data_IF_298156192284
#
_entry.id   IF_298156192284
#
_cell.length_a   1.000
_cell.length_b   1.000
_cell.length_c   1.000
_cell.angle_alpha   90.00
_cell.angle_beta   90.00
_cell.angle_gamma   90.00
#
_symmetry.space_group_name_H-M   'P 1'
#
loop_
_entity.id
_entity.type
_entity.pdbx_description
1 polymer ?
#
# COMPACT_ATOMS: atom_id res chain seq x y z
N UNK A 1 16.76 23.60 -17.43
CA UNK A 1 17.34 21.97 -17.29
C UNK A 1 17.57 21.74 -15.74
N UNK A 2 18.62 22.39 -15.29
CA UNK A 2 18.46 22.18 -13.90
C UNK A 2 17.34 21.98 -12.80
N UNK A 3 16.47 22.82 -12.87
CA UNK A 3 15.30 22.75 -12.41
C UNK A 3 14.45 21.59 -12.13
N UNK A 4 14.57 21.28 -13.55
CA UNK A 4 13.33 20.13 -13.96
C UNK A 4 14.15 18.93 -13.42
N UNK A 5 15.52 18.60 -13.25
CA UNK A 5 16.48 17.76 -12.65
C UNK A 5 16.08 17.53 -11.42
N UNK A 6 16.73 18.76 -10.61
CA UNK A 6 15.75 18.41 -9.13
C UNK A 6 14.54 18.48 -8.86
N UNK A 7 13.69 18.82 -9.51
CA UNK A 7 12.54 18.46 -9.00
C UNK A 7 12.32 16.88 -8.84
N UNK A 8 12.67 15.90 -10.00
CA UNK A 8 12.33 14.67 -10.17
C UNK A 8 12.91 14.46 -8.98
N UNK A 9 14.44 14.13 -8.90
CA UNK A 9 15.01 13.75 -8.16
C UNK A 9 14.65 13.73 -6.47
N UNK A 10 13.97 14.98 -6.27
CA UNK A 10 13.08 15.48 -4.71
C UNK A 10 12.09 14.77 -4.73
N UNK A 11 11.03 14.63 -5.79
CA UNK A 11 10.34 13.33 -5.91
C UNK A 11 10.35 12.06 -5.39
N UNK A 12 11.63 11.44 -6.26
CA UNK A 12 11.98 10.20 -5.93
C UNK A 12 12.51 10.25 -4.45
N UNK A 13 13.54 10.63 -4.64
CA UNK A 13 13.82 10.48 -2.73
C UNK A 13 13.02 10.93 -2.13
N UNK A 14 11.56 11.53 -1.98
CA UNK A 14 10.41 11.39 -1.24
C UNK A 14 9.55 9.95 -1.00
N UNK A 15 9.34 9.72 -2.15
CA UNK A 15 8.97 7.81 -2.53
C UNK A 15 9.96 7.01 -2.19
N UNK A 16 11.07 7.49 -2.19
CA UNK A 16 12.07 6.44 -1.88
C UNK A 16 11.70 6.54 -0.34
N UNK A 17 11.69 7.20 0.36
CA UNK A 17 11.74 7.65 1.71
C UNK A 17 10.19 7.04 2.08
N UNK A 18 9.13 6.89 1.55
CA UNK A 18 7.59 7.22 1.61
C UNK A 18 7.83 5.03 1.90
N UNK A 19 8.52 4.65 1.09
CA UNK A 19 8.76 3.28 0.79
C UNK A 19 9.12 2.71 1.74
N UNK A 20 10.59 3.44 2.53
CA UNK A 20 11.35 3.03 3.40
C UNK A 20 10.13 3.40 4.82
N UNK A 21 9.18 4.01 5.24
CA UNK A 21 8.51 4.06 5.90
C UNK A 21 7.53 3.00 5.86
N UNK A 22 6.85 2.86 4.43
CA UNK A 22 6.28 1.61 4.92
C UNK A 22 6.50 -0.02 5.17
N UNK A 23 7.75 -0.31 4.77
CA UNK A 23 8.63 -0.97 4.50
C UNK A 23 9.10 -1.41 6.68
N UNK A 24 9.07 -0.45 7.48
CA UNK A 24 9.54 -0.41 8.70
C UNK A 24 7.96 -0.89 9.22
N UNK A 25 6.64 0.11 8.74
CA UNK A 25 5.25 -0.44 9.32
C UNK A 25 5.08 -2.01 8.95
N UNK A 26 5.47 -2.11 7.86
CA UNK A 26 4.96 -3.67 7.11
C UNK A 26 5.97 -4.45 8.45
N UNK A 27 7.44 -4.65 8.49
CA UNK A 27 7.78 -5.44 9.10
C UNK A 27 7.37 -4.92 10.56
N UNK A 28 7.12 -4.10 11.30
CA UNK A 28 5.60 -3.91 12.45
C UNK A 28 5.09 -4.74 12.95
N UNK A 29 3.96 -4.98 11.58
CA UNK A 29 2.91 -5.80 11.57
C UNK A 29 3.21 -6.74 11.64
N UNK A 30 4.14 -7.71 10.85
CA UNK A 30 4.64 -9.15 10.50
C UNK A 30 5.19 -9.43 12.28
N UNK A 31 5.85 -8.45 13.20
CA UNK A 31 6.20 -8.67 14.84
C UNK A 31 5.10 -8.70 15.60
N UNK A 32 4.31 -7.82 14.92
CA UNK A 32 3.11 -7.72 16.36
C UNK A 32 1.57 -8.87 16.23
N UNK A 33 1.22 -8.97 15.13
CA UNK A 33 0.12 -10.32 14.32
C UNK A 33 1.22 -11.59 14.57
N UNK A 34 0.59 -12.51 14.92
CA UNK A 34 0.73 -14.00 14.56
C UNK A 34 -0.24 -14.44 13.23
N UNK A 35 0.78 -14.22 12.00
CA UNK A 35 0.08 -14.43 10.73
C UNK A 35 0.25 -16.36 10.37
N UNK A 36 0.72 -17.21 11.87
CA UNK A 36 0.88 -18.72 11.81
C UNK A 36 2.73 -18.84 11.18
N UNK A 37 2.45 -19.96 10.73
CA UNK A 37 3.75 -20.56 10.81
C UNK A 37 4.59 -20.13 9.42
N UNK A 38 3.63 -20.02 8.12
CA UNK A 38 3.61 -19.67 6.39
C UNK A 38 3.36 -18.33 5.86
N UNK A 39 3.88 -17.51 6.50
CA UNK A 39 3.68 -15.98 5.89
C UNK A 39 5.15 -15.43 5.27
N UNK A 40 4.71 -15.02 4.06
CA UNK A 40 5.89 -13.86 3.30
C UNK A 40 5.54 -12.87 3.24
N UNK A 41 6.54 -11.87 3.83
CA UNK A 41 6.70 -10.35 3.33
C UNK A 41 7.32 -10.21 2.07
N UNK A 42 6.88 -9.21 1.26
CA UNK A 42 7.57 -8.96 -0.49
C UNK A 42 7.10 -7.47 -0.23
N UNK A 43 8.32 -6.35 -0.62
CA UNK A 43 8.04 -4.84 -0.64
C UNK A 43 8.73 -5.52 -2.41
N UNK A 44 7.61 -4.31 -2.84
CA UNK A 44 7.69 -3.93 -4.56
C UNK A 44 7.69 -2.31 -4.91
N UNK A 45 8.09 -1.80 -6.03
CA UNK A 45 8.23 -1.16 -6.15
C UNK A 45 7.88 -0.79 -7.87
N UNK A 46 6.43 -0.46 -7.91
CA UNK A 46 5.44 -0.46 -9.10
C UNK A 46 6.07 0.58 -9.92
N UNK A 47 5.97 1.02 -11.15
CA UNK A 47 6.07 2.05 -11.60
C UNK A 47 5.25 1.49 -13.17
N UNK A 48 4.26 2.16 -13.65
CA UNK A 48 3.33 1.58 -14.84
C UNK A 48 2.79 2.84 -15.04
N UNK A 49 3.46 3.09 -16.57
CA UNK A 49 2.66 4.17 -17.52
C UNK A 49 1.13 3.77 -17.99
N UNK A 50 0.51 5.06 -17.72
CA UNK A 50 -0.68 4.88 -17.59
C UNK A 50 -1.50 6.12 -18.75
N UNK A 51 -1.90 6.15 -19.91
CA UNK A 51 -2.35 6.52 -21.13
C UNK A 51 -1.06 8.01 -20.74
N UNK A 52 -1.33 9.08 -20.48
CA UNK A 52 -0.88 9.98 -20.28
C UNK A 52 0.13 10.32 -18.80
N UNK A 53 -0.06 9.30 -18.12
CA UNK A 53 0.14 9.97 -16.69
C UNK A 53 1.81 8.39 -16.55
N UNK A 54 1.40 8.13 -15.46
CA UNK A 54 2.52 7.60 -14.72
C UNK A 54 2.16 7.80 -13.03
N UNK A 55 1.75 6.32 -12.63
CA UNK A 55 1.64 5.75 -11.64
C UNK A 55 3.21 4.99 -10.95
N UNK A 56 3.52 5.56 -9.85
CA UNK A 56 4.23 4.76 -8.37
C UNK A 56 3.15 4.29 -7.74
N UNK A 57 3.75 3.16 -7.03
CA UNK A 57 3.30 2.21 -6.10
C UNK A 57 4.22 1.59 -5.51
N UNK A 58 4.03 1.81 -3.89
CA UNK A 58 5.04 1.17 -3.31
C UNK A 58 3.56 -0.03 -2.86
N UNK A 59 4.00 -1.31 -2.76
CA UNK A 59 3.14 -2.12 -2.37
C UNK A 59 4.26 -3.24 -1.55
N UNK A 60 3.47 -3.77 -0.29
CA UNK A 60 3.58 -4.45 0.93
C UNK A 60 2.99 -5.71 0.80
N UNK A 61 3.05 -6.68 0.32
CA UNK A 61 2.51 -8.04 0.30
C UNK A 61 2.60 -9.12 1.82
N UNK A 62 1.62 -9.09 2.32
CA UNK A 62 1.90 -10.58 3.05
C UNK A 62 0.83 -11.77 2.56
N UNK A 63 1.90 -13.02 1.88
CA UNK A 63 0.88 -13.72 1.25
C UNK A 63 0.51 -14.94 2.76
N UNK A 64 -0.35 -15.08 3.07
CA UNK A 64 -0.42 -16.44 4.71
C UNK A 64 -0.73 -17.87 3.93
N UNK A 65 -0.13 -18.64 4.16
CA UNK A 65 -0.51 -20.01 3.40
C UNK A 65 -1.86 -20.82 4.31
N UNK A 66 -2.90 -20.76 3.89
CA UNK A 66 -3.33 -21.71 4.48
C UNK A 66 -3.54 -23.33 4.65
N UNK A 67 -2.25 -23.49 3.61
CA UNK A 67 -2.45 -24.80 3.62
C UNK A 67 -0.80 -25.47 3.38
N UNK A 68 -0.05 -26.52 2.98
CA UNK A 68 0.91 -27.25 2.40
C UNK A 68 1.61 -26.36 1.44
N UNK A 69 0.88 -25.79 0.26
CA UNK A 69 1.32 -25.74 -0.80
C UNK A 69 1.32 -24.48 -1.66
N UNK A 70 0.38 -23.56 -0.34
CA UNK A 70 0.00 -21.95 -1.09
C UNK A 70 -0.70 -21.88 -1.74
N UNK A 71 -1.41 -22.86 -2.69
CA UNK A 71 -2.33 -23.61 -3.20
C UNK A 71 -3.76 -22.53 -2.62
N UNK A 72 -4.01 -22.39 -1.82
CA UNK A 72 -4.70 -21.45 -0.72
C UNK A 72 -4.18 -20.52 -0.04
N UNK A 73 -4.12 -19.29 -0.39
CA UNK A 73 -3.33 -18.18 0.39
C UNK A 73 -3.95 -17.06 0.66
N UNK A 74 -4.21 -16.58 1.77
CA UNK A 74 -4.59 -14.98 2.05
C UNK A 74 -3.73 -14.41 2.15
N UNK A 75 -3.87 -12.82 1.40
CA UNK A 75 -3.09 -11.60 1.19
C UNK A 75 -3.79 -10.52 1.86
N UNK A 76 -2.40 -9.68 2.39
CA UNK A 76 -2.84 -8.52 2.80
C UNK A 76 -1.97 -7.96 2.15
N UNK A 77 -2.26 -6.29 1.07
CA UNK A 77 -1.85 -5.51 0.58
C UNK A 77 -1.75 -4.03 1.34
N UNK A 78 -0.78 -3.52 1.70
CA UNK A 78 -0.38 -2.02 2.25
C UNK A 78 0.32 -1.33 1.09
N UNK A 79 -0.28 -0.67 0.20
CA UNK A 79 0.28 -0.16 -1.01
C UNK A 79 -0.19 1.74 -0.17
N UNK A 80 1.23 2.50 -0.92
CA UNK A 80 0.52 4.01 -1.38
C UNK A 80 1.07 4.15 -2.75
N UNK A 81 0.06 4.42 -3.53
CA UNK A 81 0.49 4.93 -4.81
C UNK A 81 0.48 6.67 -5.28
N UNK A 82 0.81 6.99 -5.88
CA UNK A 82 0.95 8.45 -6.86
C UNK A 82 0.49 8.19 -8.00
N UNK A 83 -0.43 8.81 -9.06
CA UNK A 83 -0.48 9.01 -10.33
C UNK A 83 -0.29 10.39 -10.60
N UNK A 84 1.18 10.42 -11.56
CA UNK A 84 1.36 11.32 -11.98
C UNK A 84 0.99 11.93 -13.50
N UNK A 85 -0.46 12.85 -13.53
CA UNK A 85 -0.65 13.16 -15.14
C UNK A 85 0.15 14.22 -15.33
N UNK A 86 -0.15 14.71 -16.74
CA UNK A 86 0.16 16.32 -17.22
C UNK A 86 -0.25 17.61 -16.55
N UNK A 87 -1.29 17.52 -15.68
CA UNK A 87 -1.99 19.21 -15.29
C UNK A 87 -2.54 18.65 -13.54
N UNK A 88 -2.41 17.35 -13.18
CA UNK A 88 -2.58 16.91 -11.94
C UNK A 88 -2.20 15.87 -11.59
N UNK A 89 -2.12 15.10 -9.96
CA UNK A 89 -2.02 14.09 -9.54
C UNK A 89 -2.89 13.66 -8.64
N UNK A 90 -3.48 12.53 -8.88
CA UNK A 90 -4.12 11.57 -7.39
C UNK A 90 -2.90 10.24 -6.58
N UNK A 91 -3.37 10.24 -5.36
CA UNK A 91 -2.58 9.59 -4.87
C UNK A 91 -3.54 8.85 -3.75
N UNK A 92 -3.19 7.64 -3.29
CA UNK A 92 -3.65 6.81 -2.40
C UNK A 92 -2.65 6.03 -1.16
N UNK A 93 -3.58 5.92 -0.06
CA UNK A 93 -2.66 4.78 0.66
C UNK A 93 -4.03 3.35 1.02
N UNK A 94 -3.63 2.96 1.07
CA UNK A 94 -4.46 1.51 1.17
C UNK A 94 -3.93 0.39 2.65
N UNK A 95 -4.72 -0.13 2.65
CA UNK A 95 -4.93 -1.67 3.50
C UNK A 95 -5.78 -2.20 2.69
N UNK A 96 -5.52 -3.47 1.81
CA UNK A 96 -6.70 -4.06 1.36
C UNK A 96 -6.07 -5.50 1.83
N UNK A 97 -7.12 -6.34 2.46
CA UNK A 97 -7.15 -7.87 2.43
C UNK A 97 -7.92 -8.48 1.31
N UNK A 98 -6.90 -9.37 0.56
CA UNK A 98 -7.68 -10.32 -0.46
C UNK A 98 -7.88 -11.70 0.75
N UNK A 99 -9.18 -12.29 0.36
CA UNK A 99 -9.39 -13.45 1.75
C UNK A 99 -9.24 -14.34 0.85
N UNK A 100 -8.99 -15.35 -0.07
CA UNK A 100 -9.19 -16.14 -1.48
C UNK A 100 -10.45 -16.46 -2.13
N UNK A 101 -10.48 -17.50 -2.16
CA UNK A 101 -12.13 -18.37 -2.31
C UNK A 101 -13.42 -18.42 -1.37
N UNK A 102 -13.14 -18.08 -0.21
CA UNK A 102 -13.82 -18.07 0.75
C UNK A 102 -14.60 -16.52 0.70
N UNK A 103 -14.49 -15.46 -0.02
CA UNK A 103 -14.88 -14.45 0.06
C UNK A 103 -15.96 -14.61 -1.64
N UNK A 104 -15.78 -15.47 -1.96
CA UNK A 104 -17.35 -16.17 -3.30
C UNK A 104 -19.19 -15.92 -2.60
N UNK A 105 -19.06 -16.09 -1.32
CA UNK A 105 -20.15 -15.37 -0.79
C UNK A 105 -20.53 -13.74 -0.36
N UNK A 106 -19.67 -13.32 -0.36
CA UNK A 106 -19.68 -11.60 -0.37
C UNK A 106 -19.09 -11.02 -0.99
N UNK A 107 -19.09 -11.38 -2.51
CA UNK A 107 -19.12 -9.92 -3.82
C UNK A 107 -18.28 -9.66 -3.98
N UNK A 108 -17.30 -9.29 -3.12
CA UNK A 108 -16.00 -8.81 -3.12
C UNK A 108 -15.26 -9.17 -2.49
N UNK A 109 -14.37 -10.16 -3.48
CA UNK A 109 -12.94 -10.71 -3.39
C UNK A 109 -11.81 -9.97 -2.36
N UNK A 110 -11.82 -8.94 -2.38
CA UNK A 110 -11.12 -7.83 -1.44
C UNK A 110 -11.73 -6.80 -1.07
N UNK A 111 -11.23 -6.65 0.85
CA UNK A 111 -11.55 -5.91 1.53
C UNK A 111 -10.68 -4.92 1.80
N UNK A 112 -11.19 -3.45 1.66
CA UNK A 112 -10.38 -2.38 2.42
C UNK A 112 -10.80 -2.06 3.92
N UNK A 113 -9.53 -2.17 4.46
CA UNK A 113 -9.28 -1.81 5.84
C UNK A 113 -9.00 -0.78 6.20
N UNK A 114 -8.37 -0.12 5.22
CA UNK A 114 -8.31 1.31 5.22
C UNK A 114 -7.68 1.86 4.17
N UNK A 115 -8.29 3.20 3.97
CA UNK A 115 -8.30 4.17 2.27
C UNK A 115 -7.90 5.82 3.24
N UNK A 116 -7.36 6.37 2.47
CA UNK A 116 -7.21 7.84 3.02
C UNK A 116 -6.17 8.25 0.53
N UNK A 117 -7.46 8.76 0.07
CA UNK A 117 -7.20 9.61 -1.12
C UNK A 117 -7.43 10.63 -1.56
N UNK A 118 -6.71 11.30 -2.19
CA UNK A 118 -7.07 12.88 -2.62
C UNK A 118 -6.59 12.56 -4.14
N UNK A 119 -7.13 13.81 -5.13
CA UNK A 119 -7.36 13.62 -6.68
C UNK A 119 -7.40 15.23 -6.40
N UNK A 120 -6.41 15.45 -7.82
CA UNK A 120 -7.04 16.41 -8.65
C UNK A 120 -5.43 17.83 -8.13
N UNK A 121 -4.99 17.78 -7.53
CA UNK A 121 -3.99 18.49 -6.59
C UNK A 121 -2.72 18.14 -7.78
N UNK A 122 -1.72 19.40 -7.30
CA UNK A 122 -0.46 19.31 -7.77
C UNK A 122 0.57 18.50 -6.91
N UNK A 123 1.50 17.77 -8.02
CA UNK A 123 2.26 16.85 -7.51
C UNK A 123 2.87 17.32 -5.89
N UNK A 124 3.60 18.25 -6.05
CA UNK A 124 3.86 18.77 -4.39
C UNK A 124 2.73 18.80 -3.27
N UNK A 125 1.79 19.21 -3.51
CA UNK A 125 0.24 18.64 -2.74
C UNK A 125 0.45 17.34 -2.17
N UNK A 126 0.63 16.49 -3.77
CA UNK A 126 0.16 14.98 -3.00
C UNK A 126 1.06 14.36 -2.73
N UNK A 127 2.77 14.64 -3.16
CA UNK A 127 3.69 14.30 -2.13
C UNK A 127 3.30 14.54 -0.83
N UNK A 128 3.16 15.70 -0.45
CA UNK A 128 2.95 15.88 1.02
C UNK A 128 1.87 15.20 1.69
N UNK A 129 0.63 15.43 1.09
CA UNK A 129 -0.43 13.75 1.45
C UNK A 129 -0.30 12.86 1.56
N UNK A 130 0.62 12.17 0.43
CA UNK A 130 1.02 10.91 0.71
C UNK A 130 2.04 10.55 1.73
N UNK A 131 2.62 11.10 2.25
CA UNK A 131 3.67 11.58 3.05
C UNK A 131 3.19 11.46 4.23
N UNK A 132 2.29 12.19 4.52
CA UNK A 132 1.35 12.18 5.68
C UNK A 132 0.40 10.96 5.92
N UNK A 133 -0.21 10.74 4.88
CA UNK A 133 -1.20 9.65 5.00
C UNK A 133 -0.10 7.89 5.39
N UNK A 134 1.30 8.15 4.69
CA UNK A 134 2.13 6.98 5.66
C UNK A 134 2.33 7.00 6.80
N UNK A 135 2.25 8.03 6.79
CA UNK A 135 2.85 8.75 8.34
C UNK A 135 1.87 8.24 9.31
N UNK A 136 0.82 8.27 9.44
CA UNK A 136 -0.94 8.09 9.69
C UNK A 136 -0.97 6.54 9.51
N UNK A 137 -0.29 6.04 8.81
CA UNK A 137 -0.27 4.34 9.24
C UNK A 137 0.13 4.06 10.53
N UNK A 138 1.40 4.10 10.48
CA UNK A 138 2.35 4.20 11.53
C UNK A 138 1.67 4.16 12.86
N UNK A 139 0.58 5.57 12.69
CA UNK A 139 0.30 5.72 14.17
C UNK A 139 -1.38 4.64 14.32
N UNK A 140 -1.58 4.35 13.74
CA UNK A 140 -3.17 3.56 13.73
C UNK A 140 -3.01 2.26 14.91
N UNK A 141 -3.66 2.69 15.96
CA UNK A 141 -3.39 1.55 16.84
C UNK A 141 -3.69 -0.01 16.87
N UNK A 142 -4.37 -0.46 15.63
CA UNK A 142 -4.96 -1.53 15.19
C UNK A 142 -5.43 -1.65 13.94
N UNK A 143 -4.09 -1.64 12.82
CA UNK A 143 -4.44 -1.69 11.27
C UNK A 143 -5.01 -2.83 10.90
N UNK A 144 -5.16 -3.83 11.28
CA UNK A 144 -5.87 -5.07 11.21
C UNK A 144 -6.97 -5.58 11.73
N UNK A 145 -7.32 -4.50 12.48
CA UNK A 145 -8.47 -4.57 13.65
C UNK A 145 -9.69 -5.38 13.04
N UNK A 146 -9.74 -4.91 11.93
CA UNK A 146 -11.61 -5.65 11.18
C UNK A 146 -11.26 -6.56 10.43
N UNK A 147 -10.11 -7.49 10.38
CA UNK A 147 -9.81 -8.57 10.00
C UNK A 147 -9.86 -9.85 11.55
N UNK A 148 -9.21 -9.20 12.26
CA UNK A 148 -9.59 -9.69 14.02
C UNK A 148 -11.03 -10.51 14.33
N UNK A 149 -11.90 -9.09 14.06
CA UNK A 149 -12.96 -9.17 14.13
C UNK A 149 -14.20 -9.69 13.36
N UNK A 150 -14.05 -10.41 12.17
CA UNK A 150 -14.67 -11.27 11.51
C UNK A 150 -14.49 -12.68 11.54
N UNK A 151 -13.34 -13.11 12.25
CA UNK A 151 -12.66 -14.31 12.69
C UNK A 151 -13.17 -15.00 13.55
N UNK A 152 -14.13 -14.35 14.63
CA UNK A 152 -14.90 -14.72 15.70
C UNK A 152 -16.39 -15.29 15.42
#
# INVERSE_FOLDING_TARGET
MMQVQQGVVSTLASLGKFHEELTEFSRRILREYDFGSDVELVHQILVEPIEKSVEFTSLHRFTVSVGLDFADCKEIEIAASILIGESSCATAVEIRADLGEAAGELGERKLALYEEMVDGIELSAAIGFLGKAVRNLGNLADPLKALAERHV
#
